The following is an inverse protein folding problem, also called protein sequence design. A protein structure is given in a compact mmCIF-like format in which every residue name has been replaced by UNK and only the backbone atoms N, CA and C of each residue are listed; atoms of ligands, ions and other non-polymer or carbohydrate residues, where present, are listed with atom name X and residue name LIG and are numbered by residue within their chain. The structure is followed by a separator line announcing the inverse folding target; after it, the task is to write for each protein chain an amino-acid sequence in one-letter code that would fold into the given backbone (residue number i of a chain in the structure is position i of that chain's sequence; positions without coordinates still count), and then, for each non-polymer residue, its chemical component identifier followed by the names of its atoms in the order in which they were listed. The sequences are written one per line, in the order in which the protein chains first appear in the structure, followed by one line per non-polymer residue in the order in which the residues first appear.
data_IF_893568902329
#
_entry.id   IF_893568902329
#
_cell.length_a   1.000
_cell.length_b   1.000
_cell.length_c   1.000
_cell.angle_alpha   90.00
_cell.angle_beta   90.00
_cell.angle_gamma   90.00
#
_symmetry.space_group_name_H-M   'P 1'
#
loop_
_entity.id
_entity.type
_entity.pdbx_description
1 polymer ?
#
# COMPACT_ATOMS: atom_id res chain seq x y z
N UNK A 1 18.73 -23.23 -1.78
CA UNK A 1 19.25 -21.80 -1.68
C UNK A 1 17.97 -21.60 -0.20
N UNK A 2 18.52 -20.97 0.81
CA UNK A 2 17.70 -21.01 2.17
C UNK A 2 16.61 -19.54 1.89
N UNK A 3 15.58 -19.92 2.06
CA UNK A 3 14.88 -19.19 1.53
C UNK A 3 15.08 -17.15 2.73
N UNK A 4 15.34 -16.63 2.31
CA UNK A 4 15.28 -15.31 2.75
C UNK A 4 14.29 -14.79 3.77
N UNK A 5 14.85 -14.55 5.42
CA UNK A 5 13.38 -13.77 5.79
C UNK A 5 13.32 -12.19 6.19
N UNK A 6 12.03 -11.94 6.47
CA UNK A 6 11.77 -10.54 6.13
C UNK A 6 12.92 -10.11 6.83
N UNK A 7 13.91 -10.60 7.93
CA UNK A 7 14.38 -9.41 8.82
C UNK A 7 15.06 -9.25 8.30
N UNK A 8 16.16 -9.99 7.33
CA UNK A 8 17.23 -9.52 6.62
C UNK A 8 16.62 -9.56 4.97
N UNK A 9 15.37 -9.52 4.52
CA UNK A 9 15.16 -8.84 3.04
C UNK A 9 15.77 -6.89 3.07
N UNK A 10 16.00 -7.20 1.85
CA UNK A 10 16.21 -5.46 1.08
C UNK A 10 15.82 -5.76 0.12
N UNK A 11 15.32 -4.29 -0.33
CA UNK A 11 14.92 -4.02 -2.07
C UNK A 11 15.99 -3.14 -2.48
N UNK A 12 15.69 -2.82 -3.78
CA UNK A 12 16.04 -1.25 -4.75
C UNK A 12 15.14 -0.73 -4.47
N UNK A 13 15.30 0.29 -4.25
CA UNK A 13 14.12 1.75 -4.26
C UNK A 13 13.67 2.41 -5.68
N UNK A 14 14.51 2.10 -6.64
CA UNK A 14 14.95 2.12 -7.89
C UNK A 14 14.05 1.28 -8.85
N UNK A 15 14.00 0.14 -8.25
CA UNK A 15 13.49 -0.80 -9.14
C UNK A 15 12.29 -1.17 -8.92
N UNK A 16 11.21 -0.76 -9.52
CA UNK A 16 9.92 -1.62 -9.15
C UNK A 16 9.21 -3.08 -8.89
N UNK A 17 10.33 -3.98 -9.77
CA UNK A 17 10.23 -5.48 -9.39
C UNK A 17 10.75 -5.84 -8.05
N UNK A 18 11.78 -4.78 -8.38
CA UNK A 18 12.67 -5.39 -6.63
C UNK A 18 11.39 -4.90 -5.17
N UNK A 19 10.78 -3.42 -5.20
CA UNK A 19 9.61 -3.31 -4.68
C UNK A 19 8.79 -4.15 -4.21
N UNK A 20 8.18 -4.55 -6.02
CA UNK A 20 6.84 -5.71 -5.95
C UNK A 20 7.47 -6.81 -5.27
N UNK A 21 8.66 -7.47 -5.53
CA UNK A 21 9.03 -8.85 -4.88
C UNK A 21 9.36 -8.77 -3.52
N UNK A 22 9.66 -7.31 -3.35
CA UNK A 22 9.73 -7.19 -1.52
C UNK A 22 8.30 -7.09 -0.65
N UNK A 23 7.43 -6.67 -1.42
CA UNK A 23 5.68 -7.16 -1.09
C UNK A 23 5.76 -8.44 -1.01
N UNK A 24 6.23 -9.30 -1.21
CA UNK A 24 6.03 -10.78 -1.07
C UNK A 24 5.66 -11.35 0.42
N UNK A 25 6.48 -10.50 1.23
CA UNK A 25 6.42 -10.85 2.51
C UNK A 25 5.31 -10.49 3.55
N UNK A 26 4.64 -9.72 2.86
CA UNK A 26 3.62 -9.14 3.65
C UNK A 26 2.28 -10.36 3.23
N UNK A 27 2.31 -11.03 2.11
CA UNK A 27 0.97 -11.42 1.68
C UNK A 27 0.79 -12.76 2.81
N UNK A 28 -0.21 -13.28 2.89
CA UNK A 28 -0.82 -13.97 3.90
C UNK A 28 -0.08 -13.43 5.48
N UNK A 29 0.26 -12.57 5.67
CA UNK A 29 0.30 -11.80 6.98
C UNK A 29 -0.74 -10.35 7.28
N UNK A 30 -0.42 -10.16 8.71
CA UNK A 30 -0.89 -9.04 9.13
C UNK A 30 0.15 -7.90 9.24
N UNK A 31 0.27 -7.06 9.69
CA UNK A 31 0.97 -6.13 10.25
C UNK A 31 1.63 -6.51 11.48
N UNK A 32 1.04 -6.73 12.41
CA UNK A 32 1.10 -7.59 13.34
C UNK A 32 1.42 -8.59 13.78
N UNK A 33 1.18 -9.59 12.70
CA UNK A 33 1.65 -11.34 12.51
C UNK A 33 3.24 -11.07 12.24
N UNK A 34 3.83 -10.32 11.14
CA UNK A 34 4.76 -9.37 10.64
C UNK A 34 6.12 -9.05 11.51
N UNK A 35 6.13 -7.89 11.93
CA UNK A 35 6.28 -6.92 13.10
C UNK A 35 6.13 -7.29 14.53
N UNK A 36 5.10 -7.83 15.28
CA UNK A 36 4.89 -7.78 16.46
C UNK A 36 4.83 -6.60 17.02
N UNK A 37 4.62 -6.29 18.12
CA UNK A 37 4.09 -5.54 18.99
C UNK A 37 4.35 -3.81 18.54
N UNK A 38 6.03 -4.34 17.72
CA UNK A 38 5.64 -2.45 17.18
C UNK A 38 4.64 -1.81 16.07
N UNK A 39 3.57 -2.84 15.83
CA UNK A 39 2.55 -2.12 14.88
C UNK A 39 0.95 -2.02 15.94
N UNK A 40 1.04 -2.81 16.88
CA UNK A 40 0.10 -2.15 18.08
C UNK A 40 0.64 -0.66 18.56
N UNK A 41 1.69 -0.82 19.14
CA UNK A 41 2.00 0.49 19.59
C UNK A 41 2.15 2.14 18.78
N UNK A 42 2.29 1.87 17.10
CA UNK A 42 2.13 2.66 16.40
C UNK A 42 1.55 2.63 15.09
N UNK A 43 0.00 2.27 15.73
CA UNK A 43 -1.17 2.15 15.34
C UNK A 43 -1.92 3.72 14.85
N UNK A 44 -2.06 4.01 13.74
CA UNK A 44 -2.83 5.29 13.08
C UNK A 44 -4.10 5.14 13.53
N UNK A 45 -4.60 6.51 13.49
CA UNK A 45 -5.86 6.78 13.55
C UNK A 45 -6.55 7.40 12.87
N UNK A 46 -8.08 7.05 12.57
CA UNK A 46 -8.32 7.40 11.17
C UNK A 46 -8.40 7.25 9.88
N UNK A 47 -8.78 7.71 9.02
CA UNK A 47 -8.52 7.07 7.36
C UNK A 47 -7.13 7.20 6.98
N UNK A 48 -7.14 6.10 6.17
CA UNK A 48 -5.83 5.65 5.70
C UNK A 48 -4.89 5.39 6.38
N UNK A 49 -4.93 5.02 7.64
CA UNK A 49 -3.96 4.60 8.86
C UNK A 49 -3.32 3.46 8.84
N UNK A 50 -4.01 2.67 8.09
CA UNK A 50 -3.52 1.27 7.58
C UNK A 50 -2.06 1.26 6.84
N UNK A 51 -2.87 2.02 5.41
CA UNK A 51 -1.34 2.34 4.54
C UNK A 51 -0.38 3.06 4.93
N UNK A 52 -0.33 4.39 5.95
CA UNK A 52 0.60 4.80 6.73
C UNK A 52 1.31 3.75 7.50
N UNK A 53 1.00 2.53 8.20
CA UNK A 53 2.02 1.67 8.78
C UNK A 53 2.50 0.95 7.81
N UNK A 54 2.12 0.34 6.84
CA UNK A 54 2.89 -0.03 5.40
C UNK A 54 3.55 0.54 5.07
N UNK A 55 4.06 2.09 4.41
CA UNK A 55 4.97 2.89 4.40
C UNK A 55 5.72 2.74 5.63
N UNK A 56 5.30 3.16 7.15
CA UNK A 56 6.37 3.38 8.02
C UNK A 56 7.02 1.71 8.20
N UNK A 57 6.50 1.30 8.23
CA UNK A 57 6.84 -0.16 9.29
C UNK A 57 7.19 -1.28 8.55
N UNK A 58 6.67 -1.39 7.01
CA UNK A 58 6.92 -1.91 6.01
C UNK A 58 8.01 -2.26 5.38
N UNK A 59 7.82 -0.97 4.53
CA UNK A 59 8.70 -0.51 3.60
C UNK A 59 9.90 0.37 4.22
N UNK A 60 9.65 1.16 5.77
CA UNK A 60 10.49 1.64 6.72
C UNK A 60 10.72 2.90 6.41
N UNK A 61 9.73 3.68 4.77
CA UNK A 61 9.52 5.22 4.46
C UNK A 61 9.04 5.91 5.70
N UNK A 62 9.74 7.21 5.66
CA UNK A 62 9.54 8.23 6.39
C UNK A 62 8.21 8.64 6.08
N UNK A 63 7.26 9.31 6.38
CA UNK A 63 5.83 9.75 6.50
C UNK A 63 6.52 11.26 5.95
N UNK A 64 5.93 11.34 4.33
CA UNK A 64 6.03 12.45 4.05
C UNK A 64 4.57 13.17 3.22
N UNK A 65 4.37 14.20 3.31
CA UNK A 65 3.24 15.04 2.66
C UNK A 65 3.70 15.41 1.17
N UNK A 66 4.48 14.67 0.74
CA UNK A 66 4.91 15.08 -0.72
C UNK A 66 3.78 14.85 -1.75
N UNK A 67 4.03 15.46 -2.66
CA UNK A 67 2.83 14.88 -3.59
C UNK A 67 3.66 14.01 -5.05
N UNK A 68 4.48 14.15 -4.80
CA UNK A 68 5.61 12.60 -5.55
C UNK A 68 5.11 11.21 -4.81
N UNK A 69 5.21 10.62 -6.20
CA UNK A 69 5.06 9.17 -5.42
C UNK A 69 6.11 8.64 -4.25
N UNK A 70 5.17 7.63 -3.73
CA UNK A 70 5.64 6.94 -2.64
C UNK A 70 7.00 6.28 -2.68
N UNK A 71 7.94 5.96 -3.86
CA UNK A 71 8.38 5.59 -4.30
C UNK A 71 9.40 6.18 -5.36
N UNK A 72 9.63 7.35 -5.20
CA UNK A 72 9.56 9.05 -6.10
C UNK A 72 10.90 8.30 -7.46
N UNK A 73 11.88 7.52 -6.59
CA UNK A 73 12.97 6.80 -7.87
C UNK A 73 12.57 5.94 -8.92
N UNK A 74 11.55 5.14 -8.43
CA UNK A 74 11.33 4.46 -9.21
C UNK A 74 9.91 4.53 -9.94
N UNK A 75 9.32 5.37 -9.63
CA UNK A 75 8.21 6.18 -10.15
C UNK A 75 6.61 5.57 -9.62
N UNK A 76 6.96 4.54 -8.54
CA UNK A 76 5.73 3.59 -7.97
C UNK A 76 5.16 4.24 -6.87
N UNK A 77 3.62 4.17 -7.07
CA UNK A 77 2.80 4.42 -6.40
C UNK A 77 2.09 3.37 -5.05
N UNK A 78 2.01 3.14 -4.25
CA UNK A 78 1.90 2.44 -3.24
C UNK A 78 0.23 2.99 -3.06
N UNK A 79 -0.73 2.05 -2.93
CA UNK A 79 -1.94 1.95 -2.19
C UNK A 79 -2.08 0.59 -1.83
N UNK A 80 -2.51 0.76 -0.51
CA UNK A 80 -3.65 -0.23 0.26
C UNK A 80 -5.19 -0.37 0.11
N UNK A 81 -5.96 -0.93 -0.39
CA UNK A 81 -7.42 -1.27 -0.69
C UNK A 81 -7.96 -2.42 0.10
N UNK A 82 -9.26 -1.92 0.48
CA UNK A 82 -9.56 -3.39 1.16
C UNK A 82 -10.38 -4.08 0.20
N UNK A 83 -10.83 -5.19 0.64
CA UNK A 83 -11.35 -6.24 0.24
C UNK A 83 -12.84 -6.86 1.33
N UNK A 84 -13.44 -7.04 0.63
CA UNK A 84 -14.39 -8.09 1.76
C UNK A 84 -14.88 -9.62 1.44
N UNK A 85 -14.67 -10.08 1.72
CA UNK A 85 -14.96 -11.62 1.45
C UNK A 85 -16.27 -12.12 1.44
N UNK A 86 -17.10 -12.18 0.92
CA UNK A 86 -18.61 -13.31 0.35
C UNK A 86 -18.97 -14.08 1.84
N UNK A 87 -19.58 -14.69 2.24
CA UNK A 87 -20.02 -15.38 3.58
C UNK A 87 -21.03 -16.77 2.69
N UNK A 88 -21.47 -16.62 1.42
CA UNK A 88 -21.98 -17.23 0.64
C UNK A 88 -21.25 -18.38 -0.74
N UNK A 89 -20.42 -17.51 -1.30
CA UNK A 89 -19.36 -17.98 -2.25
C UNK A 89 -18.11 -18.09 -2.10
N UNK A 90 -17.27 -17.54 -0.84
CA UNK A 90 -15.77 -17.20 -0.78
C UNK A 90 -15.27 -16.01 -1.40
N UNK A 91 -15.91 -15.41 -2.40
CA UNK A 91 -15.88 -14.64 -3.60
C UNK A 91 -15.21 -13.20 -2.41
N UNK A 92 -14.39 -12.48 -3.22
CA UNK A 92 -13.84 -11.18 -2.81
C UNK A 92 -14.59 -9.87 -3.79
N UNK A 93 -15.00 -9.18 -2.76
CA UNK A 93 -15.19 -7.87 -3.71
C UNK A 93 -14.52 -6.67 -3.16
N UNK A 94 -14.27 -5.41 -3.61
CA UNK A 94 -13.48 -4.53 -3.40
C UNK A 94 -14.40 -3.72 -2.14
N UNK A 95 -13.86 -3.25 -1.05
CA UNK A 95 -15.23 -2.46 -0.07
C UNK A 95 -15.08 -1.02 -0.55
N UNK A 96 -14.29 -0.19 -0.72
CA UNK A 96 -14.59 1.08 -0.86
C UNK A 96 -13.38 1.35 -2.30
N UNK A 97 -14.05 2.68 -2.83
CA UNK A 97 -12.96 3.51 -4.11
C UNK A 97 -11.83 3.70 -3.42
N UNK A 98 -10.82 3.26 -4.59
CA UNK A 98 -9.40 3.49 -4.84
C UNK A 98 -9.25 5.28 -5.20
N UNK A 99 -8.40 6.18 -4.09
CA UNK A 99 -8.23 7.22 -3.93
C UNK A 99 -7.10 7.88 -4.76
N UNK A 100 -7.06 7.85 -5.90
CA UNK A 100 -5.60 8.11 -6.41
C UNK A 100 -5.14 9.65 -6.11
N UNK A 101 -5.54 10.34 -6.28
CA UNK A 101 -4.80 11.65 -5.55
C UNK A 101 -6.31 12.71 -5.50
N UNK A 102 -5.87 13.50 -4.84
CA UNK A 102 -6.42 15.04 -4.61
C UNK A 102 -6.39 16.08 -6.17
N UNK A 103 -7.80 16.69 -6.26
CA UNK A 103 -7.66 17.79 -7.42
C UNK A 103 -7.67 19.16 -6.96
N UNK A 104 -6.64 19.51 -7.86
CA UNK A 104 -6.26 21.17 -7.82
C UNK A 104 -6.95 21.87 -8.47
N UNK A 105 -8.18 22.48 -8.57
CA UNK A 105 -9.12 22.89 -9.75
C UNK A 105 -8.52 24.20 -10.26
N UNK A 106 -7.59 24.39 -9.56
CA UNK A 106 -6.86 25.81 -9.86
C UNK A 106 -5.93 25.77 -10.94
N UNK A 107 -5.17 24.60 -10.57
CA UNK A 107 -4.10 24.43 -11.41
C UNK A 107 -4.31 23.53 -12.65
N UNK A 108 -5.60 22.80 -12.59
CA UNK A 108 -5.89 21.58 -13.51
C UNK A 108 -6.18 22.63 -14.62
N UNK A 109 -6.91 23.67 -14.86
CA UNK A 109 -7.91 24.15 -15.65
C UNK A 109 -6.51 24.54 -16.79
N UNK A 110 -5.02 24.98 -16.21
CA UNK A 110 -3.88 25.32 -17.34
C UNK A 110 -2.91 23.75 -17.46
N UNK A 111 -3.29 22.87 -17.22
CA UNK A 111 -2.49 21.54 -16.97
C UNK A 111 -2.97 20.74 -17.77
N UNK A 112 -1.96 20.55 -18.88
CA UNK A 112 -2.30 19.63 -20.24
C UNK A 112 -2.50 17.77 -19.74
N UNK A 113 -3.43 17.37 -19.97
CA UNK A 113 -3.42 15.86 -19.64
C UNK A 113 -2.42 14.75 -18.94
N UNK A 114 -1.34 14.91 -20.14
CA UNK A 114 0.23 14.43 -20.24
C UNK A 114 0.95 14.81 -18.90
N UNK A 115 0.96 15.75 -18.49
CA UNK A 115 1.39 16.44 -17.75
C UNK A 115 0.41 16.65 -15.96
N UNK A 116 -0.56 15.60 -15.69
CA UNK A 116 -1.71 16.05 -14.97
C UNK A 116 -0.41 15.09 -13.24
N UNK A 117 -1.13 15.54 -12.26
CA UNK A 117 -0.51 14.37 -10.99
C UNK A 117 -1.22 13.51 -11.33
N UNK A 118 -2.54 13.43 -11.63
CA UNK A 118 -3.12 12.07 -11.73
C UNK A 118 -2.44 10.82 -13.13
N UNK A 119 -1.53 11.25 -13.85
CA UNK A 119 -1.19 10.46 -14.65
C UNK A 119 0.27 10.13 -13.77
N UNK A 120 0.51 10.59 -13.29
CA UNK A 120 1.43 10.66 -13.14
C UNK A 120 1.69 9.66 -11.86
N UNK A 121 0.66 9.56 -11.10
CA UNK A 121 0.18 8.87 -9.56
C UNK A 121 -0.48 7.46 -10.28
N UNK A 122 -1.58 7.17 -11.30
CA UNK A 122 -1.51 6.30 -12.05
C UNK A 122 -0.42 5.43 -13.10
N UNK A 123 0.70 6.22 -13.56
CA UNK A 123 1.50 5.04 -14.39
C UNK A 123 1.91 3.94 -13.70
N UNK A 124 2.10 3.55 -12.66
CA UNK A 124 2.89 2.31 -12.11
C UNK A 124 2.01 2.56 -10.64
N UNK A 125 1.72 1.54 -10.23
CA UNK A 125 0.91 1.01 -9.03
C UNK A 125 1.09 -0.31 -8.63
N UNK A 126 1.79 0.02 -7.00
CA UNK A 126 2.11 -1.05 -6.14
C UNK A 126 0.58 -1.03 -5.38
N UNK A 127 -0.65 -1.97 -5.94
CA UNK A 127 -1.35 -2.48 -4.93
C UNK A 127 -1.21 -3.60 -3.96
N UNK A 128 -1.86 -3.31 -2.97
CA UNK A 128 -1.94 -4.51 -1.70
C UNK A 128 -3.48 -4.22 -1.07
N UNK A 129 -3.82 -5.67 -1.42
CA UNK A 129 -5.23 -5.85 -1.21
C UNK A 129 -5.13 -6.89 0.69
N UNK A 130 -5.78 -6.14 1.49
CA UNK A 130 -6.31 -6.46 2.17
C UNK A 130 -7.54 -7.15 2.78
N UNK A 131 -7.95 -7.50 3.59
CA UNK A 131 -8.94 -8.84 4.23
C UNK A 131 -9.60 -7.59 5.40
N UNK A 132 -10.46 -6.95 4.95
CA UNK A 132 -11.44 -6.35 5.73
C UNK A 132 -12.23 -6.73 7.15
N UNK A 133 -12.32 -7.13 8.23
CA UNK A 133 -13.12 -7.60 8.92
C UNK A 133 -13.34 -6.53 10.06
N UNK A 134 -14.66 -6.89 10.61
CA UNK A 134 -15.37 -5.81 11.32
C UNK A 134 -14.97 -5.70 12.27
N UNK A 135 -14.90 -5.02 13.31
CA UNK A 135 -14.12 -5.09 14.87
C UNK A 135 -13.02 -5.88 15.23
N UNK A 136 -12.49 -5.95 14.19
CA UNK A 136 -10.75 -6.16 13.78
C UNK A 136 -9.91 -5.09 13.91
N UNK A 137 -8.78 -5.04 14.66
CA UNK A 137 -7.80 -3.64 14.30
C UNK A 137 -7.39 -4.13 13.16
N UNK A 138 -7.06 -2.88 12.51
CA UNK A 138 -6.56 -2.35 11.39
C UNK A 138 -4.85 -3.21 11.10
N UNK A 139 -4.25 -3.48 11.91
CA UNK A 139 -2.78 -3.79 12.17
C UNK A 139 -3.39 -5.53 11.99
N UNK A 140 -4.11 -5.82 11.91
CA UNK A 140 -4.27 -7.38 12.02
C UNK A 140 -5.37 -8.01 11.01
N UNK A 141 -5.40 -6.93 9.95
CA UNK A 141 -5.96 -7.31 8.63
C UNK A 141 -4.92 -7.96 7.90
N UNK A 142 -5.40 -9.36 7.70
CA UNK A 142 -4.08 -9.74 6.69
C UNK A 142 -4.03 -9.78 5.27
N UNK A 143 -3.14 -9.65 4.96
CA UNK A 143 -2.90 -9.24 2.92
C UNK A 143 -2.79 -10.30 2.28
N UNK A 144 -3.89 -10.23 1.35
CA UNK A 144 -4.00 -11.65 0.53
C UNK A 144 -3.56 -11.60 -0.83
N UNK A 145 -3.68 -10.08 -1.87
CA UNK A 145 -2.96 -10.08 -2.64
C UNK A 145 -2.01 -8.52 -3.41
N UNK A 146 -1.02 -8.98 -4.14
CA UNK A 146 -0.25 -7.55 -4.72
C UNK A 146 -0.51 -7.90 -6.25
N UNK A 147 -0.30 -6.69 -6.55
CA UNK A 147 -0.55 -6.28 -7.95
C UNK A 147 0.26 -5.01 -8.25
N UNK A 148 1.28 -5.21 -9.45
CA UNK A 148 1.88 -3.89 -9.87
C UNK A 148 1.37 -3.74 -10.94
N UNK A 149 0.79 -2.67 -11.37
CA UNK A 149 -0.02 -2.34 -12.63
C UNK A 149 0.20 -1.02 -13.07
#
# INVERSE_FOLDING_TARGET
MGEISFKEAVFDANDPHSIYDYSRFLIGQSLHSLLGNVAVEQKRKGKGGLGQMVEELFFNYKINSNREADFGEAKVELKCTPLLKSKSDDSFRIKERLVCTMIDYYELADTKFEDSHLLAKCQLMLLLFYLHISGTPVYDYEFLFRILW
#
